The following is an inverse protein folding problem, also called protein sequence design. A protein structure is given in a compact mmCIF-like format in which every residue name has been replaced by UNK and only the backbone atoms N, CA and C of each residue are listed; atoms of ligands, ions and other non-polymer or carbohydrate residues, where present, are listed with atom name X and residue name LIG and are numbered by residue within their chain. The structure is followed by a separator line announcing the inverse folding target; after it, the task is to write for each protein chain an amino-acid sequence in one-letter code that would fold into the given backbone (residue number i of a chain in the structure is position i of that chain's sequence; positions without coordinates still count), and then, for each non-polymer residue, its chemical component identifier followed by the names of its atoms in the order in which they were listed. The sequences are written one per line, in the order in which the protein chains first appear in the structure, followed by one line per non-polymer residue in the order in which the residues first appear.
data_IF_602599147058
#
_entry.id   IF_602599147058
#
_cell.length_a   1.000
_cell.length_b   1.000
_cell.length_c   1.000
_cell.angle_alpha   90.00
_cell.angle_beta   90.00
_cell.angle_gamma   90.00
#
_symmetry.space_group_name_H-M   'P 1'
#
loop_
_entity.id
_entity.type
_entity.pdbx_description
1 polymer ?
#
# COMPACT_ATOMS: atom_id res chain seq x y z
N UNK A 1 0.71 16.70 -3.55
CA UNK A 1 1.47 16.11 -4.40
C UNK A 1 2.77 16.15 -3.43
N UNK A 2 3.61 16.77 -2.28
CA UNK A 2 4.29 16.62 -1.69
C UNK A 2 3.93 15.84 -0.40
N UNK A 3 2.72 16.07 0.03
CA UNK A 3 2.31 14.81 0.92
C UNK A 3 2.42 13.45 0.38
N UNK A 4 1.50 13.52 -0.57
CA UNK A 4 1.19 12.16 -1.57
C UNK A 4 2.63 11.52 -2.02
N UNK A 5 3.75 11.98 -1.89
CA UNK A 5 5.10 11.76 -2.45
C UNK A 5 5.62 10.85 -1.75
N UNK A 6 6.11 12.05 -0.21
CA UNK A 6 6.75 11.99 0.97
C UNK A 6 5.76 10.77 2.13
N UNK A 7 4.66 11.26 2.17
CA UNK A 7 3.81 10.57 3.30
C UNK A 7 3.20 9.07 2.73
N UNK A 8 3.13 8.32 1.40
CA UNK A 8 2.62 7.55 0.75
C UNK A 8 3.70 6.85 0.30
N UNK A 9 4.10 7.75 -1.04
CA UNK A 9 5.12 7.41 -2.15
C UNK A 9 6.57 6.12 -0.85
N UNK A 10 7.06 7.45 -0.44
CA UNK A 10 8.14 6.80 -0.29
C UNK A 10 8.14 6.16 1.13
N UNK A 11 7.01 6.46 1.88
CA UNK A 11 7.05 6.07 3.07
C UNK A 11 6.84 4.40 3.01
N UNK A 12 5.67 3.47 1.50
CA UNK A 12 5.39 3.07 1.39
C UNK A 12 6.55 2.29 0.70
N UNK A 13 7.14 2.60 -0.12
CA UNK A 13 8.35 1.64 -0.84
C UNK A 13 9.24 1.67 0.50
N UNK A 14 9.65 2.40 1.56
CA UNK A 14 10.13 2.09 2.65
C UNK A 14 9.86 0.62 3.32
N UNK A 15 8.50 0.73 3.74
CA UNK A 15 7.95 -0.05 3.98
C UNK A 15 7.90 -1.69 3.46
N UNK A 16 7.88 -1.40 2.28
CA UNK A 16 8.81 -3.08 1.59
C UNK A 16 9.43 -2.82 1.49
N UNK A 17 11.00 -2.14 1.05
CA UNK A 17 12.13 -1.95 1.18
C UNK A 17 13.03 -2.76 2.15
N UNK A 18 12.54 -1.73 3.52
CA UNK A 18 13.31 -2.26 5.04
C UNK A 18 12.77 -3.40 6.02
N UNK A 19 13.86 -4.45 6.01
CA UNK A 19 13.22 -5.44 6.56
C UNK A 19 12.38 -5.65 7.86
N UNK A 20 12.62 -4.34 8.92
CA UNK A 20 11.52 -4.57 9.84
C UNK A 20 10.58 -3.64 10.13
N UNK A 21 10.07 -2.55 8.75
CA UNK A 21 9.12 -2.01 8.29
C UNK A 21 8.25 -2.97 7.51
N UNK A 22 8.67 -3.46 6.58
CA UNK A 22 7.80 -4.38 5.93
C UNK A 22 7.32 -5.58 6.87
N UNK A 23 7.70 -5.80 8.25
CA UNK A 23 7.00 -6.86 9.10
C UNK A 23 5.55 -6.34 9.61
N UNK A 24 5.69 -5.12 10.01
CA UNK A 24 4.55 -4.17 10.10
C UNK A 24 3.50 -3.91 8.73
N UNK A 25 4.19 -3.44 7.91
CA UNK A 25 3.04 -4.13 6.39
C UNK A 25 2.92 -4.99 6.08
N UNK A 26 3.41 -6.12 6.60
CA UNK A 26 2.37 -7.69 5.73
C UNK A 26 1.29 -7.93 6.57
N UNK A 27 1.11 -7.29 7.70
CA UNK A 27 -0.18 -7.30 8.23
C UNK A 27 -1.52 -6.75 7.40
N UNK A 28 -1.37 -5.55 6.24
CA UNK A 28 -2.14 -5.15 5.34
C UNK A 28 -2.05 -6.29 4.11
N UNK A 29 -0.79 -6.71 3.78
CA UNK A 29 -0.35 -7.80 2.53
C UNK A 29 -1.25 -9.33 2.91
N UNK A 30 -1.21 -9.64 4.23
CA UNK A 30 -2.06 -10.69 4.39
C UNK A 30 -3.07 -11.31 4.15
N UNK A 31 -3.99 -10.04 3.67
CA UNK A 31 -5.39 -10.32 3.28
C UNK A 31 -5.17 -11.12 1.86
N UNK A 32 -5.76 -12.51 2.38
CA UNK A 32 -6.26 -13.59 1.50
C UNK A 32 -7.55 -12.76 0.28
N UNK A 33 -8.22 -11.64 0.72
CA UNK A 33 -9.64 -11.26 0.22
C UNK A 33 -9.71 -9.74 -0.09
N UNK A 34 -8.58 -9.25 -1.08
CA UNK A 34 -8.60 -7.87 -0.69
C UNK A 34 -9.81 -7.40 -1.26
N UNK A 35 -10.35 -6.07 -0.44
CA UNK A 35 -11.23 -5.36 -0.83
C UNK A 35 -11.15 -3.88 -0.31
N UNK A 36 -12.55 -3.19 -0.24
CA UNK A 36 -12.12 -1.91 0.34
C UNK A 36 -11.42 -1.54 1.64
N UNK A 37 -12.16 -2.77 2.66
CA UNK A 37 -11.57 -2.68 4.08
C UNK A 37 -10.42 -3.17 4.21
N UNK A 38 -9.26 -3.91 2.90
CA UNK A 38 -7.93 -4.30 3.29
C UNK A 38 -7.25 -2.62 3.21
N UNK A 39 -8.05 -2.12 3.03
CA UNK A 39 -7.35 -0.16 3.30
C UNK A 39 -7.36 -0.07 4.32
N UNK A 40 -7.79 -0.31 5.63
CA UNK A 40 -7.75 0.16 7.01
C UNK A 40 -7.32 -1.18 7.85
N UNK A 41 -6.52 -2.48 6.92
CA UNK A 41 -6.18 -3.53 7.76
C UNK A 41 -4.52 -3.20 7.72
N UNK A 42 -3.98 -2.49 8.92
CA UNK A 42 -2.66 -1.79 9.09
C UNK A 42 -2.66 -2.08 10.76
N UNK A 43 -1.31 -2.78 11.07
CA UNK A 43 -0.49 -2.66 11.76
C UNK A 43 -0.64 -1.01 12.43
N UNK A 44 -0.39 -0.98 14.15
CA UNK A 44 -0.51 0.57 14.26
C UNK A 44 0.85 1.15 14.58
N UNK A 45 1.91 0.03 13.85
CA UNK A 45 3.50 0.46 13.84
C UNK A 45 3.55 0.99 12.48
N UNK A 46 2.59 0.19 11.33
CA UNK A 46 2.85 0.62 10.19
C UNK A 46 2.15 2.10 9.84
N UNK A 47 1.07 2.69 10.84
CA UNK A 47 0.44 3.92 10.83
C UNK A 47 1.30 5.14 11.27
N UNK A 48 1.83 4.33 12.56
CA UNK A 48 3.47 5.19 12.93
C UNK A 48 4.24 5.30 12.13
N UNK A 49 5.01 4.40 11.15
CA UNK A 49 5.65 5.33 10.18
C UNK A 49 5.00 6.05 9.13
N UNK A 50 4.10 5.89 8.64
CA UNK A 50 3.65 6.56 7.45
C UNK A 50 3.01 8.19 7.88
N UNK A 51 2.66 8.22 9.46
CA UNK A 51 2.74 9.68 10.02
C UNK A 51 3.56 10.16 10.33
N UNK A 52 4.86 9.76 10.44
CA UNK A 52 5.89 10.12 10.87
C UNK A 52 6.81 10.92 9.55
N UNK A 53 6.30 10.26 8.48
CA UNK A 53 7.01 10.82 7.13
C UNK A 53 5.86 11.94 6.65
N UNK A 54 4.10 12.09 7.14
CA UNK A 54 3.63 13.10 7.07
C UNK A 54 3.79 13.96 7.55
N UNK A 55 4.16 14.04 9.20
CA UNK A 55 3.94 15.08 10.05
C UNK A 55 5.68 15.69 9.03
N UNK A 56 6.51 15.21 9.34
CA UNK A 56 8.17 15.48 8.81
C UNK A 56 7.95 15.91 7.39
N UNK A 57 7.07 16.00 6.75
CA UNK A 57 6.96 16.73 5.18
C UNK A 57 5.84 17.94 5.65
N UNK A 58 5.47 18.56 6.34
CA UNK A 58 4.72 19.25 7.12
C UNK A 58 5.47 19.90 7.69
N UNK A 59 6.83 19.79 8.57
CA UNK A 59 7.54 20.33 9.25
C UNK A 59 7.96 21.12 8.11
N UNK A 60 8.95 20.26 7.43
CA UNK A 60 10.20 20.87 6.98
C UNK A 60 9.37 21.86 5.30
N UNK A 61 8.58 21.50 5.23
CA UNK A 61 7.59 22.94 4.06
C UNK A 61 7.44 24.01 5.05
N UNK A 62 6.69 23.63 6.44
CA UNK A 62 6.43 24.84 6.74
C UNK A 62 4.86 24.92 6.13
N UNK A 63 3.94 23.97 5.56
CA UNK A 63 2.69 24.27 5.45
C UNK A 63 1.84 24.26 6.31
N UNK A 64 0.94 25.05 6.46
CA UNK A 64 0.24 25.47 7.02
C UNK A 64 -0.75 23.28 7.35
N UNK A 65 -0.93 23.17 8.59
CA UNK A 65 -1.96 22.09 8.91
C UNK A 65 -3.37 21.94 8.03
N UNK A 66 -4.03 22.76 7.89
CA UNK A 66 -5.34 22.75 7.09
C UNK A 66 -4.90 21.65 5.39
N UNK A 67 -3.45 21.58 4.72
CA UNK A 67 -3.42 20.89 4.06
C UNK A 67 -2.85 19.87 4.33
N UNK A 68 -2.69 19.19 5.14
CA UNK A 68 -2.71 18.12 5.78
C UNK A 68 -3.58 17.37 6.35
N UNK A 69 -4.53 18.08 6.56
CA UNK A 69 -5.63 17.83 6.61
C UNK A 69 -6.98 16.75 5.24
N UNK A 70 -6.78 18.29 4.74
CA UNK A 70 -7.24 18.07 3.18
C UNK A 70 -6.48 16.87 2.75
N UNK A 71 -5.34 16.51 2.12
CA UNK A 71 -4.74 15.46 2.08
C UNK A 71 -4.75 14.13 2.93
N UNK A 72 -5.24 14.06 3.82
CA UNK A 72 -5.63 12.85 4.78
C UNK A 72 -7.01 12.20 4.36
N UNK A 73 -7.79 13.26 4.08
CA UNK A 73 -9.55 12.81 3.83
C UNK A 73 -9.27 12.49 2.58
N UNK A 74 -8.69 13.06 1.59
CA UNK A 74 -8.39 12.68 0.26
C UNK A 74 -7.89 11.45 0.10
N UNK A 75 -6.37 11.07 0.91
CA UNK A 75 -5.86 9.43 0.81
C UNK A 75 -6.86 8.43 1.37
N UNK A 76 -7.17 8.60 2.60
CA UNK A 76 -7.63 7.86 2.42
C UNK A 76 -8.86 7.63 1.55
N UNK A 77 -9.99 8.40 1.06
CA UNK A 77 -10.50 8.39 -0.03
C UNK A 77 -10.43 7.03 -1.17
N UNK A 78 -8.83 7.78 -1.50
CA UNK A 78 -8.02 6.66 -2.68
C UNK A 78 -7.66 5.53 -2.12
N UNK A 79 -7.13 5.66 -0.83
CA UNK A 79 -7.21 4.02 -0.25
C UNK A 79 -8.24 3.17 -0.48
N UNK A 80 -9.32 3.56 0.07
CA UNK A 80 -10.59 3.00 -0.13
C UNK A 80 -10.64 2.23 -1.55
N UNK A 81 -10.42 3.43 -2.39
CA UNK A 81 -10.89 3.21 -3.89
C UNK A 81 -9.91 2.00 -4.73
N UNK A 82 -8.61 2.28 -4.26
CA UNK A 82 -7.33 1.65 -5.27
C UNK A 82 -7.66 0.12 -4.36
N UNK A 83 -8.51 -0.10 -3.45
CA UNK A 83 -8.24 -1.85 -2.46
C UNK A 83 -9.76 -2.20 -2.93
N UNK A 84 -10.67 -1.70 -3.12
CA UNK A 84 -12.40 -2.02 -4.08
C UNK A 84 -11.81 -3.38 -4.71
N UNK A 85 -12.84 -4.01 -4.16
CA UNK A 85 -13.44 -5.62 -5.41
C UNK A 85 -14.09 -5.24 -6.33
N UNK A 86 -13.59 -4.52 -7.32
CA UNK A 86 -14.30 -3.87 -8.44
C UNK A 86 -13.09 -4.19 -9.49
N UNK A 87 -13.73 -4.50 -10.77
CA UNK A 87 -13.18 -4.91 -12.15
C UNK A 87 -13.08 -3.00 -13.00
N UNK A 88 -12.53 -2.72 -13.04
CA UNK A 88 -12.95 -1.43 -13.60
C UNK A 88 -12.35 -1.87 -14.92
N UNK A 89 -13.56 -1.14 -16.32
CA UNK A 89 -13.44 -1.75 -17.26
C UNK A 89 -12.13 -1.43 -18.33
N UNK A 90 -11.16 -1.91 -18.87
CA UNK A 90 -10.04 -1.65 -19.45
C UNK A 90 -9.73 -0.43 -20.46
N UNK A 91 -11.14 -0.13 -21.03
CA UNK A 91 -11.05 1.46 -21.71
C UNK A 91 -11.11 2.84 -20.95
N UNK A 92 -11.42 2.71 -19.37
CA UNK A 92 -11.54 3.28 -18.31
C UNK A 92 -10.53 3.66 -17.78
N UNK A 93 -10.33 2.40 -16.98
CA UNK A 93 -9.15 2.35 -16.37
C UNK A 93 -7.20 2.57 -16.99
N UNK A 94 -7.26 2.59 -18.21
CA UNK A 94 -6.16 2.71 -18.54
C UNK A 94 -5.52 4.19 -18.70
N UNK A 95 -6.67 5.12 -19.10
CA UNK A 95 -6.64 6.73 -19.03
C UNK A 95 -6.67 7.06 -18.00
N UNK A 96 -7.21 6.64 -16.75
CA UNK A 96 -7.51 6.68 -15.37
C UNK A 96 -5.89 6.70 -14.39
N UNK A 97 -5.60 5.30 -15.21
CA UNK A 97 -3.95 4.61 -14.56
C UNK A 97 -2.56 5.82 -14.83
N UNK A 98 -2.74 6.76 -16.00
CA UNK A 98 -2.03 7.40 -16.30
C UNK A 98 -1.70 8.38 -15.31
N UNK A 99 -2.98 8.60 -14.34
CA UNK A 99 -2.83 9.94 -13.12
C UNK A 99 -2.77 9.33 -11.91
N UNK A 100 -4.02 8.22 -11.71
CA UNK A 100 -4.68 7.86 -10.50
C UNK A 100 -3.64 6.26 -10.47
N UNK A 101 -3.70 6.05 -9.29
CA UNK A 101 -3.71 4.65 -8.84
C UNK A 101 -5.24 3.85 -9.13
N UNK A 102 -5.30 2.90 -9.83
CA UNK A 102 -6.44 2.14 -10.00
C UNK A 102 -6.41 1.01 -9.12
N UNK A 103 -7.85 0.19 -8.94
CA UNK A 103 -8.35 -0.60 -8.60
C UNK A 103 -7.17 -1.96 -9.39
N UNK A 104 -7.78 -2.06 -10.45
CA UNK A 104 -6.38 -2.73 -11.48
C UNK A 104 -5.31 -3.00 -11.37
N UNK A 105 -4.55 -2.16 -10.84
CA UNK A 105 -3.15 -1.50 -10.85
C UNK A 105 -2.94 -1.87 -9.66
N UNK A 106 -3.18 -1.30 -8.47
CA UNK A 106 -3.05 -1.72 -6.87
C UNK A 106 -3.57 -2.77 -7.16
N UNK A 107 -4.09 -3.76 -7.11
CA UNK A 107 -4.24 -5.16 -7.00
C UNK A 107 -2.99 -5.93 -6.82
N UNK A 108 -2.06 -5.84 -8.08
CA UNK A 108 -1.11 -6.05 -8.67
C UNK A 108 0.06 -6.35 -7.57
N UNK A 109 0.04 -4.99 -6.59
CA UNK A 109 1.04 -4.65 -5.00
C UNK A 109 0.18 -5.69 -4.13
N UNK A 110 -0.88 -6.14 -4.05
CA UNK A 110 -0.88 -7.28 -3.21
C UNK A 110 -1.16 -8.68 -3.39
N UNK A 111 -0.25 -8.98 -4.56
CA UNK A 111 -0.11 -9.61 -4.89
C UNK A 111 0.92 -10.93 -4.09
N UNK A 112 0.93 -12.41 -4.19
CA UNK A 112 1.02 -13.30 -3.05
C UNK A 112 2.75 -12.86 -2.94
N UNK A 113 3.89 -13.13 -4.32
CA UNK A 113 4.55 -13.03 -4.50
C UNK A 113 5.95 -11.56 -4.80
N UNK A 114 6.86 -11.71 -4.45
CA UNK A 114 7.74 -10.94 -4.99
C UNK A 114 8.16 -11.56 -6.79
N UNK A 115 9.15 -10.65 -7.48
CA UNK A 115 8.80 -9.16 -7.58
C UNK A 115 7.29 -8.57 -7.57
N UNK A 116 6.21 -9.06 -8.17
CA UNK A 116 4.74 -8.65 -8.10
C UNK A 116 4.63 -7.39 -6.69
N UNK A 117 4.52 -8.36 -5.80
CA UNK A 117 4.27 -7.25 -4.65
C UNK A 117 4.85 -5.93 -4.24
N UNK A 118 6.32 -6.04 -4.85
CA UNK A 118 7.09 -4.85 -4.77
C UNK A 118 6.75 -3.46 -6.05
N UNK A 119 5.58 -3.42 -6.32
CA UNK A 119 5.34 -2.38 -7.32
C UNK A 119 4.20 -1.82 -6.99
N UNK A 120 3.82 -0.90 -7.91
CA UNK A 120 2.55 0.05 -7.41
C UNK A 120 2.53 0.83 -5.96
N UNK A 121 3.96 1.49 -5.61
CA UNK A 121 3.62 1.80 -4.50
C UNK A 121 2.56 3.17 -3.95
N UNK A 122 2.34 3.92 -5.19
CA UNK A 122 1.73 5.24 -5.32
C UNK A 122 0.12 4.81 -4.25
N UNK A 123 -0.29 6.12 -3.80
CA UNK A 123 -1.90 5.46 -3.17
C UNK A 123 -2.62 6.47 -4.18
N UNK A 124 -2.48 8.14 -4.06
CA UNK A 124 -3.41 8.60 -5.32
C UNK A 124 -3.02 8.82 -6.59
N UNK A 125 -1.56 9.37 -6.53
CA UNK A 125 -1.10 9.37 -7.99
C UNK A 125 -0.28 7.98 -8.22
N UNK A 126 -0.32 7.91 -9.97
CA UNK A 126 0.60 6.71 -10.93
C UNK A 126 1.76 7.51 -11.06
N UNK A 127 2.10 8.65 -11.15
CA UNK A 127 2.99 9.24 -11.81
C UNK A 127 4.85 8.78 -10.64
N UNK A 128 4.47 8.43 -9.53
CA UNK A 128 5.62 8.31 -9.19
C UNK A 128 6.37 6.89 -9.13
N UNK A 129 5.14 5.86 -9.51
CA UNK A 129 5.92 4.71 -9.80
C UNK A 129 6.45 4.59 -11.12
N UNK A 130 5.96 5.41 -12.39
CA UNK A 130 6.52 6.00 -13.46
C UNK A 130 7.56 6.21 -13.32
N UNK A 131 7.86 7.09 -12.29
CA UNK A 131 9.44 8.29 -12.34
C UNK A 131 10.23 7.29 -11.37
N UNK A 132 9.99 6.98 -10.90
CA UNK A 132 10.97 5.49 -10.00
C UNK A 132 11.01 3.95 -10.52
N UNK A 133 10.25 4.06 -11.59
CA UNK A 133 10.57 2.86 -12.47
C UNK A 133 9.87 1.34 -11.45
N UNK A 134 8.72 1.33 -11.21
CA UNK A 134 8.24 0.46 -9.81
C UNK A 134 6.49 0.54 -10.28
N UNK A 135 6.32 0.83 -11.47
CA UNK A 135 4.92 0.41 -11.96
C UNK A 135 4.98 -0.85 -12.80
N UNK A 136 3.89 -1.33 -12.31
CA UNK A 136 3.32 -2.66 -12.93
C UNK A 136 1.75 -2.64 -13.72
N UNK A 137 1.62 -2.82 -14.68
CA UNK A 137 0.18 -2.78 -14.79
C UNK A 137 0.19 -3.92 -16.14
N UNK A 138 -0.48 -5.20 -15.81
CA UNK A 138 -1.19 -6.58 -16.59
C UNK A 138 -2.88 -6.65 -16.37
N UNK A 139 -3.13 -8.29 -16.69
CA UNK A 139 -4.39 -8.29 -15.90
C UNK A 139 -4.34 -9.33 -14.78
N UNK A 140 -5.42 -8.18 -14.29
CA UNK A 140 -5.54 -8.29 -12.90
C UNK A 140 -6.13 -9.96 -12.57
N UNK A 141 -6.68 -10.67 -13.49
CA UNK A 141 -7.06 -12.29 -13.35
C UNK A 141 -5.47 -13.15 -12.84
N UNK A 142 -4.44 -12.65 -12.79
CA UNK A 142 -3.08 -13.04 -12.67
C UNK A 142 -2.72 -13.28 -10.95
N UNK A 143 -3.92 -12.54 -10.55
CA UNK A 143 -3.62 -12.13 -9.06
C UNK A 143 -3.81 -13.53 -8.25
N UNK A 144 -3.00 -13.65 -7.58
CA UNK A 144 -3.13 -14.17 -6.01
C UNK A 144 -2.87 -12.97 -4.80
N UNK A 145 -3.88 -13.35 -4.20
CA UNK A 145 -3.52 -12.33 -2.96
C UNK A 145 -2.82 -13.15 -1.49
N UNK A 146 -2.57 -12.33 -0.52
CA UNK A 146 -1.98 -12.92 0.44
C UNK A 146 -0.47 -12.83 0.41
N UNK A 147 0.69 -13.67 1.07
CA UNK A 147 1.84 -13.72 1.01
C UNK A 147 2.51 -14.86 1.09
N UNK A 148 3.34 -15.09 0.75
CA UNK A 148 4.22 -16.58 0.62
C UNK A 148 5.03 -17.17 1.58
N UNK A 149 4.97 -15.67 2.30
CA UNK A 149 5.58 -16.29 3.81
C UNK A 149 4.76 -16.47 5.33
N UNK A 150 3.50 -16.43 4.53
CA UNK A 150 2.39 -16.37 5.66
C UNK A 150 1.64 -18.11 5.15
N UNK A 151 0.63 -18.25 6.69
CA UNK A 151 -0.14 -19.02 6.16
C UNK A 151 -1.22 -18.02 6.13
N UNK A 152 -2.09 -18.47 4.95
CA UNK A 152 -3.36 -17.71 4.42
C UNK A 152 -4.21 -18.05 5.49
N UNK A 153 -4.68 -19.05 6.00
CA UNK A 153 -5.89 -19.35 6.72
C UNK A 153 -5.79 -18.22 7.76
N UNK A 154 -5.04 -17.88 8.26
CA UNK A 154 -5.03 -16.88 9.21
C UNK A 154 -4.73 -15.60 9.27
N UNK A 155 -5.37 -15.12 8.31
CA UNK A 155 -5.71 -13.90 7.99
C UNK A 155 -6.40 -12.81 8.97
N UNK A 156 -7.96 -13.72 9.26
CA UNK A 156 -8.63 -13.53 10.01
C UNK A 156 -8.70 -13.46 11.61
N UNK A 157 -7.46 -13.88 11.79
CA UNK A 157 -6.68 -14.02 13.26
C UNK A 157 -6.15 -12.79 13.73
N UNK A 158 -7.03 -11.73 14.75
CA UNK A 158 -6.41 -10.63 15.34
C UNK A 158 -5.24 -10.81 15.50
N UNK A 159 -5.49 -12.00 17.01
CA UNK A 159 -4.23 -11.58 17.49
C UNK A 159 -3.03 -12.48 16.74
N UNK A 160 -3.06 -13.40 15.53
CA UNK A 160 -1.66 -13.63 15.00
C UNK A 160 -1.22 -12.24 14.31
N UNK A 161 -2.41 -11.35 13.97
CA UNK A 161 -2.31 -10.24 12.82
C UNK A 161 -1.20 -9.42 13.96
N UNK A 162 -1.44 -9.10 14.76
CA UNK A 162 -0.36 -8.17 15.53
C UNK A 162 0.79 -8.83 16.37
N UNK A 163 0.85 -9.99 15.52
CA UNK A 163 2.39 -11.07 16.38
C UNK A 163 3.34 -11.02 15.28
N UNK A 164 2.37 -10.72 14.40
CA UNK A 164 3.56 -11.33 13.34
C UNK A 164 4.75 -10.05 12.99
N UNK A 165 5.13 -9.19 13.30
CA UNK A 165 6.04 -8.01 12.77
C UNK A 165 6.88 -8.10 14.06
N UNK A 166 6.82 -9.09 15.15
CA UNK A 166 7.58 -9.48 16.13
C UNK A 166 8.14 -10.96 16.00
N UNK A 167 7.27 -11.48 14.93
CA UNK A 167 7.47 -13.40 14.90
C UNK A 167 9.07 -13.56 14.34
N UNK A 168 9.98 -13.79 14.99
CA UNK A 168 11.14 -14.43 14.41
C UNK A 168 11.54 -15.49 12.94
N UNK A 169 10.45 -16.54 13.43
CA UNK A 169 10.29 -17.56 12.09
C UNK A 169 9.55 -17.23 10.71
N UNK A 170 9.19 -15.56 10.95
CA UNK A 170 8.75 -15.10 10.09
C UNK A 170 10.00 -14.85 9.24
N UNK A 171 10.56 -15.44 8.47
CA UNK A 171 11.97 -15.16 6.93
C UNK A 171 10.66 -14.03 6.31
N UNK A 172 11.86 -12.87 5.61
CA UNK A 172 11.25 -12.15 5.00
C UNK A 172 12.61 -11.95 4.54
N UNK A 173 13.09 -11.77 3.21
CA UNK A 173 13.58 -11.75 1.99
C UNK A 173 14.15 -10.27 1.78
N UNK A 174 14.21 -9.24 2.30
CA UNK A 174 14.87 -8.07 2.85
C UNK A 174 15.99 -8.42 3.89
#
# INVERSE_FOLDING_TARGET
MLLDFVAQYVAHYLLHKVKWMWKFHMVHHSDTKVDATTGTRHHPGDYLIRELFALFAVIISGMPFAYYLIYRISSILFTYLTHANIAVPVWLDKPLSLVFITPNMHKFHHHFERPWTDTNFGNIFSFWDRAFGTLVYDDPRKIRYGLDVLEGHTDEDVLYQFKIPFDKSIKTDY
#
